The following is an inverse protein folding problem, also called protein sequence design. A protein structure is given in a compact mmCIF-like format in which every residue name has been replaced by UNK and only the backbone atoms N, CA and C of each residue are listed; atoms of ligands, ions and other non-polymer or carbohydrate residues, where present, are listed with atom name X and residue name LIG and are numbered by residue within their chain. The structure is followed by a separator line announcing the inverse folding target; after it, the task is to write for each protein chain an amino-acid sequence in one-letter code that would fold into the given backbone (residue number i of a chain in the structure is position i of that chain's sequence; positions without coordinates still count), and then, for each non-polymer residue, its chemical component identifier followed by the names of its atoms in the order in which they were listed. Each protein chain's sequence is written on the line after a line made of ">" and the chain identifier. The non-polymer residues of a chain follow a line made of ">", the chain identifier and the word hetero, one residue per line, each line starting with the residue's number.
data_IF_182255740634
#
_entry.id   IF_182255740634
#
_cell.length_a   1.000
_cell.length_b   1.000
_cell.length_c   1.000
_cell.angle_alpha   90.00
_cell.angle_beta   90.00
_cell.angle_gamma   90.00
#
_symmetry.space_group_name_H-M   'P 1'
#
loop_
_entity.id
_entity.type
_entity.pdbx_description
1 polymer ?
#
# COMPACT_ATOMS: atom_id res chain seq x y z
N UNK A 1 10.52 92.99 -97.22
CA UNK A 1 11.32 91.41 -97.20
C UNK A 1 12.12 91.20 -95.04
N UNK A 2 12.61 92.71 -94.86
CA UNK A 2 13.17 92.72 -93.42
C UNK A 2 12.57 92.50 -92.28
N UNK A 3 10.68 93.21 -92.52
CA UNK A 3 10.16 93.10 -91.45
C UNK A 3 9.32 92.24 -91.34
N UNK A 4 8.97 91.84 -92.36
CA UNK A 4 8.47 90.41 -92.28
C UNK A 4 9.29 89.23 -91.53
N UNK A 5 10.44 89.23 -91.58
CA UNK A 5 11.60 88.66 -90.46
C UNK A 5 11.33 88.79 -89.21
N UNK A 6 11.24 89.94 -88.99
CA UNK A 6 10.95 90.10 -87.64
C UNK A 6 10.08 90.38 -86.87
N UNK A 7 9.20 90.36 -87.47
CA UNK A 7 7.66 89.70 -86.91
C UNK A 7 7.10 88.26 -86.65
N UNK A 8 8.26 87.47 -87.88
CA UNK A 8 7.97 86.16 -87.80
C UNK A 8 9.12 85.78 -86.35
N UNK A 9 10.45 85.57 -86.26
CA UNK A 9 10.94 86.09 -85.23
C UNK A 9 10.17 86.38 -83.40
N UNK A 10 9.37 87.38 -83.53
CA UNK A 10 8.89 87.82 -82.23
C UNK A 10 7.78 86.97 -82.48
N UNK A 11 7.00 86.42 -83.27
CA UNK A 11 6.14 85.25 -83.18
C UNK A 11 6.56 84.03 -82.52
N UNK A 12 7.58 83.29 -83.10
CA UNK A 12 8.52 82.14 -82.76
C UNK A 12 9.14 82.60 -81.23
N UNK A 13 9.17 83.75 -81.30
CA UNK A 13 9.95 83.96 -79.36
C UNK A 13 8.56 83.52 -78.36
N UNK A 14 7.49 84.67 -79.03
CA UNK A 14 6.21 84.38 -78.02
C UNK A 14 5.73 82.94 -77.82
N UNK A 15 5.48 82.21 -79.33
CA UNK A 15 5.28 80.56 -78.72
C UNK A 15 6.20 79.85 -78.21
N UNK A 16 7.15 79.99 -78.31
CA UNK A 16 8.54 79.36 -77.61
C UNK A 16 8.03 79.78 -76.15
N UNK A 17 8.12 81.03 -75.40
CA UNK A 17 7.47 81.66 -74.39
C UNK A 17 5.90 81.27 -73.87
N UNK A 18 5.37 80.95 -74.26
CA UNK A 18 3.96 79.70 -74.39
C UNK A 18 4.24 78.77 -74.29
N UNK A 19 4.80 78.02 -74.67
CA UNK A 19 5.25 76.44 -74.94
C UNK A 19 6.23 76.37 -73.30
N UNK A 20 7.39 77.02 -73.48
CA UNK A 20 7.79 76.74 -71.84
C UNK A 20 6.63 77.23 -70.98
N UNK A 21 5.87 78.12 -70.60
CA UNK A 21 5.50 78.67 -69.61
C UNK A 21 4.05 77.26 -69.14
N UNK A 22 3.57 76.76 -70.66
CA UNK A 22 2.81 75.68 -70.60
C UNK A 22 3.68 74.64 -70.20
N UNK A 23 4.64 73.88 -70.40
CA UNK A 23 5.34 72.76 -70.28
C UNK A 23 6.00 72.72 -69.06
N UNK A 24 6.28 74.58 -67.94
CA UNK A 24 6.69 74.69 -66.74
C UNK A 24 4.90 73.96 -65.95
N UNK A 25 3.96 74.47 -66.28
CA UNK A 25 2.58 74.22 -65.48
C UNK A 25 1.82 72.87 -65.82
N UNK A 26 2.35 71.98 -66.93
CA UNK A 26 2.63 70.56 -66.91
C UNK A 26 3.57 70.13 -66.44
N UNK A 27 4.72 70.22 -66.15
CA UNK A 27 5.70 69.82 -65.04
C UNK A 27 5.28 69.84 -63.61
N UNK A 28 4.60 70.96 -63.17
CA UNK A 28 4.04 71.40 -61.52
C UNK A 28 3.07 70.61 -61.65
N UNK A 29 2.09 70.08 -62.50
CA UNK A 29 0.42 69.41 -61.92
C UNK A 29 0.77 68.13 -62.23
N UNK A 30 2.04 67.19 -63.01
CA UNK A 30 2.21 66.16 -62.68
C UNK A 30 3.01 65.99 -61.37
N UNK A 31 3.99 66.95 -61.02
CA UNK A 31 3.81 66.46 -59.67
C UNK A 31 3.58 66.80 -58.78
N UNK A 32 2.68 67.52 -58.68
CA UNK A 32 1.45 67.18 -57.86
C UNK A 32 0.61 66.39 -57.69
N UNK A 33 0.19 65.67 -59.03
CA UNK A 33 -0.80 64.88 -59.21
C UNK A 33 0.28 63.79 -58.63
N UNK A 34 1.50 63.28 -58.75
CA UNK A 34 2.39 62.30 -58.29
C UNK A 34 2.81 62.37 -57.00
N UNK A 35 2.81 63.53 -56.10
CA UNK A 35 2.67 63.79 -54.81
C UNK A 35 1.52 63.09 -53.91
N UNK A 36 0.06 63.46 -54.68
CA UNK A 36 -0.49 63.51 -53.97
C UNK A 36 -1.10 61.91 -54.34
N UNK A 37 -0.51 61.09 -55.27
CA UNK A 37 -1.03 59.37 -55.52
C UNK A 37 0.84 58.87 -54.84
N UNK A 38 1.58 59.10 -54.27
CA UNK A 38 2.44 58.65 -53.20
C UNK A 38 2.14 58.83 -51.45
N UNK A 39 1.01 60.33 -51.50
CA UNK A 39 0.33 60.20 -49.94
C UNK A 39 -0.18 59.01 -50.16
N UNK A 40 -1.40 59.12 -51.17
CA UNK A 40 -2.71 58.27 -51.13
C UNK A 40 -2.16 56.63 -50.69
N UNK A 41 -0.75 56.23 -52.01
CA UNK A 41 -0.40 54.89 -51.80
C UNK A 41 0.19 54.74 -50.17
N UNK A 42 0.96 55.42 -49.72
CA UNK A 42 1.79 55.59 -48.13
C UNK A 42 0.71 55.15 -47.58
N UNK A 43 -0.49 56.04 -47.54
CA UNK A 43 -2.02 55.83 -46.27
C UNK A 43 -2.55 54.38 -46.69
N UNK A 44 -1.91 53.92 -47.79
CA UNK A 44 -3.14 52.43 -48.18
C UNK A 44 -2.07 51.14 -47.68
N UNK A 45 -0.90 51.42 -48.10
CA UNK A 45 0.17 50.78 -47.77
C UNK A 45 -0.23 50.53 -45.95
N UNK A 46 0.60 51.90 -45.57
CA UNK A 46 0.49 52.10 -44.03
C UNK A 46 -0.67 51.26 -43.66
N UNK A 47 -2.09 51.12 -43.81
CA UNK A 47 -3.36 50.19 -43.30
C UNK A 47 -2.87 48.88 -43.63
N UNK A 48 -2.79 48.56 -45.11
CA UNK A 48 -2.41 47.08 -45.51
C UNK A 48 -1.86 46.48 -44.49
N UNK A 49 -0.27 46.66 -44.47
CA UNK A 49 0.78 46.54 -43.72
C UNK A 49 0.23 46.58 -41.97
N UNK A 50 -0.79 47.56 -41.48
CA UNK A 50 -1.34 47.40 -40.07
C UNK A 50 -2.11 46.41 -40.04
N UNK A 51 -3.06 46.30 -40.75
CA UNK A 51 -3.85 45.21 -41.13
C UNK A 51 -2.89 43.71 -40.85
N UNK A 52 -2.33 43.57 -41.81
CA UNK A 52 -1.76 42.41 -41.92
C UNK A 52 -1.14 42.09 -40.64
N UNK A 53 -0.02 42.79 -39.97
CA UNK A 53 0.46 42.55 -39.06
C UNK A 53 0.09 42.26 -37.55
N UNK A 54 -1.34 43.33 -37.51
CA UNK A 54 -2.62 43.11 -36.65
C UNK A 54 -3.19 41.74 -36.69
N UNK A 55 -3.40 41.26 -37.35
CA UNK A 55 -3.98 39.72 -38.28
C UNK A 55 -2.80 38.40 -37.74
N UNK A 56 -1.94 38.75 -38.07
CA UNK A 56 -0.36 37.65 -37.62
C UNK A 56 -0.45 38.09 -36.33
N UNK A 57 -0.37 38.79 -35.54
CA UNK A 57 -0.30 39.38 -33.99
C UNK A 57 -1.15 38.52 -33.41
N UNK A 58 -2.51 38.32 -34.14
CA UNK A 58 -4.24 38.13 -33.63
C UNK A 58 -3.60 36.18 -33.28
N UNK A 59 -3.33 35.87 -34.73
CA UNK A 59 -3.16 34.39 -34.56
C UNK A 59 -1.59 33.81 -33.96
N UNK A 60 -1.15 34.13 -33.89
CA UNK A 60 0.42 33.87 -32.99
C UNK A 60 -0.32 34.02 -31.14
N UNK A 61 -1.17 35.18 -31.13
CA UNK A 61 -1.48 35.08 -29.71
C UNK A 61 -2.54 34.33 -28.83
N UNK A 62 -3.63 33.48 -30.28
CA UNK A 62 -4.29 32.83 -30.18
C UNK A 62 -3.68 31.13 -29.63
N UNK A 63 -2.59 30.83 -30.48
CA UNK A 63 -1.80 29.91 -30.37
C UNK A 63 -1.02 29.97 -29.54
N UNK A 64 -0.20 30.60 -28.80
CA UNK A 64 0.16 31.45 -27.63
C UNK A 64 -0.27 30.89 -26.48
N UNK A 65 -1.86 31.36 -26.67
CA UNK A 65 -2.86 31.08 -25.39
C UNK A 65 -3.49 29.59 -25.37
N UNK A 66 -3.24 29.09 -27.07
CA UNK A 66 -3.76 27.53 -26.62
C UNK A 66 -2.43 26.41 -25.71
N UNK A 67 -1.28 26.92 -26.21
CA UNK A 67 -0.66 26.53 -26.00
C UNK A 67 0.13 26.35 -24.56
N UNK A 68 -0.18 27.68 -24.11
CA UNK A 68 -0.12 28.22 -22.51
C UNK A 68 -1.29 27.54 -22.19
N UNK A 69 -2.66 27.25 -22.30
CA UNK A 69 -3.87 26.73 -21.65
C UNK A 69 -3.36 24.78 -21.37
N UNK A 70 -2.82 24.84 -22.42
CA UNK A 70 -1.99 22.79 -22.47
C UNK A 70 -1.27 22.89 -21.42
N UNK A 71 0.07 23.30 -21.81
CA UNK A 71 1.01 23.94 -20.56
C UNK A 71 0.63 23.80 -18.95
N UNK A 72 -0.37 24.64 -18.18
CA UNK A 72 -1.06 24.90 -17.49
C UNK A 72 -1.64 23.34 -16.88
N UNK A 73 -2.45 23.00 -17.75
CA UNK A 73 -3.16 21.61 -17.71
C UNK A 73 -2.39 20.82 -17.45
N UNK A 74 -1.44 20.48 -18.63
CA UNK A 74 -0.60 19.66 -18.07
C UNK A 74 0.46 19.52 -16.81
N UNK A 75 0.70 21.05 -16.18
CA UNK A 75 0.82 21.14 -15.07
C UNK A 75 0.59 21.12 -13.53
N UNK A 76 -1.06 21.55 -13.84
CA UNK A 76 -1.72 20.69 -13.00
C UNK A 76 -2.07 19.29 -12.67
N UNK A 77 -2.20 18.54 -14.02
CA UNK A 77 -2.49 16.81 -13.78
C UNK A 77 -1.15 16.28 -13.01
N UNK A 78 0.28 16.81 -13.65
CA UNK A 78 1.60 16.26 -12.96
C UNK A 78 1.57 16.71 -11.81
N UNK A 79 0.61 17.45 -10.97
CA UNK A 79 0.94 18.31 -9.42
C UNK A 79 -0.04 17.20 -8.81
N UNK A 80 -1.21 16.50 -9.42
CA UNK A 80 -2.14 16.36 -8.88
C UNK A 80 -1.80 14.86 -8.90
N UNK A 81 -1.58 14.16 -9.79
CA UNK A 81 -0.82 13.26 -10.29
C UNK A 81 0.29 12.31 -8.71
N UNK A 82 1.40 13.38 -8.44
CA UNK A 82 2.43 13.39 -8.25
C UNK A 82 2.22 13.29 -6.68
N UNK A 83 0.80 13.98 -6.05
CA UNK A 83 0.54 13.89 -4.50
C UNK A 83 -0.48 12.43 -4.32
N UNK A 84 -1.02 12.04 -5.51
CA UNK A 84 -1.63 10.43 -4.98
C UNK A 84 -0.54 9.43 -4.95
N UNK A 85 0.35 9.90 -6.22
CA UNK A 85 1.81 8.56 -6.44
C UNK A 85 2.49 8.30 -4.57
N UNK A 86 2.62 9.92 -3.99
CA UNK A 86 3.00 10.21 -2.70
C UNK A 86 2.72 9.37 -1.75
N UNK A 87 1.20 9.33 -1.70
CA UNK A 87 0.47 8.78 -0.89
C UNK A 87 0.03 7.43 -1.27
N UNK A 88 0.55 6.66 -2.11
CA UNK A 88 0.46 5.25 -2.80
C UNK A 88 1.89 4.38 -2.73
N UNK A 89 3.13 5.38 -2.59
CA UNK A 89 3.96 4.67 -1.72
C UNK A 89 4.25 4.86 -0.66
N UNK A 90 3.46 5.75 0.05
CA UNK A 90 3.60 5.61 1.30
C UNK A 90 2.73 4.11 1.98
N UNK A 91 1.57 3.83 1.54
CA UNK A 91 1.17 2.83 1.96
C UNK A 91 1.45 1.55 1.47
N UNK A 92 2.48 1.29 0.44
CA UNK A 92 3.09 0.24 -0.08
C UNK A 92 4.62 0.31 0.95
N UNK A 93 5.10 1.53 1.62
CA UNK A 93 6.29 1.01 2.28
C UNK A 93 5.80 0.46 3.88
N UNK A 94 4.40 0.99 4.03
CA UNK A 94 3.53 0.60 5.32
C UNK A 94 3.34 -0.63 5.23
N UNK A 95 3.00 -0.81 3.90
CA UNK A 95 2.49 -2.61 3.78
C UNK A 95 3.39 -3.51 3.54
N UNK A 96 5.23 -3.08 3.15
CA UNK A 96 6.08 -3.88 2.98
C UNK A 96 6.76 -4.27 4.53
N UNK A 97 6.93 -2.85 5.77
CA UNK A 97 6.89 -3.10 6.72
C UNK A 97 6.54 -3.78 7.48
N UNK A 98 4.96 -4.08 7.68
CA UNK A 98 4.14 -4.91 8.01
C UNK A 98 4.21 -6.57 7.98
N UNK A 99 4.44 -6.60 6.24
CA UNK A 99 5.02 -8.16 5.74
C UNK A 99 6.46 -8.55 6.23
N UNK A 100 7.04 -7.77 6.48
CA UNK A 100 8.62 -7.67 7.36
C UNK A 100 8.48 -8.77 8.75
N UNK A 101 7.68 -7.68 9.60
CA UNK A 101 7.15 -8.27 10.58
C UNK A 101 6.49 -9.45 10.66
N UNK A 102 5.40 -9.74 9.95
CA UNK A 102 5.14 -11.07 9.64
C UNK A 102 6.05 -12.22 9.46
N UNK A 103 6.46 -11.86 8.53
CA UNK A 103 7.78 -12.67 8.23
C UNK A 103 8.58 -13.05 9.34
N UNK A 104 9.01 -12.35 10.06
CA UNK A 104 10.16 -12.32 11.22
C UNK A 104 9.01 -13.49 12.13
N UNK A 105 7.71 -12.91 12.33
CA UNK A 105 6.93 -13.78 13.66
C UNK A 105 6.57 -15.25 12.86
N UNK A 106 6.52 -15.73 11.69
CA UNK A 106 5.62 -17.00 11.01
C UNK A 106 7.49 -17.54 10.54
N UNK A 107 8.24 -17.32 10.35
CA UNK A 107 9.47 -17.93 10.09
C UNK A 107 10.66 -17.63 10.51
N UNK A 108 10.91 -19.19 10.83
CA UNK A 108 12.41 -18.73 11.56
C UNK A 108 13.62 -18.83 10.35
N UNK A 109 15.03 -18.55 10.92
CA UNK A 109 16.15 -18.68 10.04
C UNK A 109 16.46 -20.56 10.05
N UNK A 110 16.31 -20.71 8.68
CA UNK A 110 16.79 -22.09 8.34
C UNK A 110 17.96 -22.31 8.84
N UNK A 111 17.85 -23.62 9.44
CA UNK A 111 19.03 -24.31 10.22
C UNK A 111 19.80 -23.97 11.76
N UNK A 112 18.95 -23.09 12.31
CA UNK A 112 19.03 -23.15 13.27
C UNK A 112 18.32 -23.83 14.92
N UNK A 113 18.79 -24.10 15.56
CA UNK A 113 18.40 -24.63 16.57
C UNK A 113 16.79 -23.90 17.39
N UNK A 114 16.10 -24.43 17.37
CA UNK A 114 14.60 -23.77 17.87
C UNK A 114 15.10 -22.74 19.48
N UNK A 115 16.07 -23.05 20.11
CA UNK A 115 16.35 -22.19 20.94
C UNK A 115 17.16 -21.11 20.95
N UNK A 116 17.69 -20.70 19.63
CA UNK A 116 18.76 -19.51 18.94
C UNK A 116 17.61 -19.27 17.89
N UNK A 117 16.97 -19.25 17.53
CA UNK A 117 15.73 -18.56 16.64
C UNK A 117 15.08 -17.50 17.50
N UNK A 118 15.54 -17.05 18.58
CA UNK A 118 15.22 -15.89 19.36
C UNK A 118 15.61 -14.56 18.58
N UNK A 119 14.57 -14.06 17.85
CA UNK A 119 15.19 -12.55 17.25
C UNK A 119 14.26 -11.18 17.94
N UNK A 120 14.93 -10.14 18.51
CA UNK A 120 14.00 -9.04 18.84
C UNK A 120 13.39 -8.70 18.08
N UNK A 121 12.32 -8.06 18.15
CA UNK A 121 10.77 -7.70 17.18
C UNK A 121 11.29 -5.88 16.86
N UNK A 122 12.25 -5.45 17.65
CA UNK A 122 12.06 -3.86 17.50
C UNK A 122 12.39 -3.14 16.05
N UNK A 123 13.15 -4.30 15.25
CA UNK A 123 14.45 -3.33 14.19
C UNK A 123 12.61 -3.14 13.03
N UNK A 124 11.70 -4.03 13.11
CA UNK A 124 10.74 -4.40 12.40
C UNK A 124 9.56 -3.52 12.92
N UNK A 125 9.23 -3.39 14.43
CA UNK A 125 8.29 -2.07 14.85
C UNK A 125 8.54 -0.98 14.44
N UNK A 126 10.27 -0.59 14.96
CA UNK A 126 10.65 0.56 14.31
C UNK A 126 10.33 0.98 12.77
N UNK A 127 10.74 -0.25 11.81
CA UNK A 127 10.19 0.08 10.65
C UNK A 127 9.18 0.59 10.51
N UNK A 128 8.32 -0.13 11.13
CA UNK A 128 6.14 0.39 10.32
C UNK A 128 6.06 1.80 11.22
N UNK A 129 6.60 1.70 12.39
CA UNK A 129 6.45 3.27 13.19
C UNK A 129 7.00 4.47 12.06
N UNK A 130 8.27 4.18 11.18
CA UNK A 130 8.82 5.15 10.71
C UNK A 130 7.97 4.91 9.21
N UNK A 131 7.36 3.99 9.00
CA UNK A 131 6.57 3.70 7.45
C UNK A 131 5.14 4.67 8.07
N UNK A 132 4.66 4.21 8.90
CA UNK A 132 3.13 5.06 9.31
C UNK A 132 3.05 6.41 9.30
N UNK A 133 1.90 7.34 8.80
CA UNK A 133 1.55 8.60 9.04
C UNK A 133 1.92 9.13 10.19
N UNK A 134 2.45 10.46 10.91
CA UNK A 134 2.90 10.67 12.66
C UNK A 134 1.59 10.90 13.21
N UNK A 135 0.19 10.67 12.55
CA UNK A 135 -1.00 10.88 13.37
C UNK A 135 -2.16 9.81 12.61
N UNK A 136 -1.58 8.46 12.34
CA UNK A 136 -2.13 7.23 12.75
C UNK A 136 -2.04 6.61 13.89
N UNK A 137 -3.68 7.10 14.64
CA UNK A 137 -3.73 6.27 15.97
C UNK A 137 -3.54 5.30 15.82
N UNK A 138 -4.42 4.38 14.92
CA UNK A 138 -4.68 3.01 15.45
C UNK A 138 -3.09 2.38 15.28
N UNK A 139 -2.47 2.59 14.32
CA UNK A 139 -0.89 2.28 13.98
C UNK A 139 -0.11 2.42 15.64
N UNK A 140 -0.11 3.87 16.35
CA UNK A 140 -0.03 3.51 17.64
C UNK A 140 -0.20 2.89 18.42
N UNK A 141 -1.78 2.74 18.66
CA UNK A 141 -2.18 2.07 19.46
C UNK A 141 -1.85 0.37 19.48
N UNK A 142 -1.91 0.03 18.10
CA UNK A 142 -1.63 -1.35 17.94
C UNK A 142 -0.53 -1.69 18.55
N UNK A 143 0.63 -1.09 17.99
CA UNK A 143 2.14 -0.50 18.50
C UNK A 143 2.04 -0.93 20.39
N UNK A 144 1.66 0.01 20.88
CA UNK A 144 1.61 -0.01 21.90
C UNK A 144 0.73 -1.57 22.79
N UNK A 145 0.08 -1.77 22.08
CA UNK A 145 -0.82 -2.93 22.13
C UNK A 145 0.26 -4.78 22.29
N UNK A 146 1.57 -4.40 21.46
CA UNK A 146 2.49 -5.27 21.51
C UNK A 146 2.72 -5.51 22.92
N UNK A 147 3.35 -6.86 23.15
CA UNK A 147 3.84 -6.98 24.86
C UNK A 147 5.37 -6.24 24.88
N UNK A 148 6.09 -5.92 26.06
CA UNK A 148 7.27 -5.51 26.15
C UNK A 148 8.16 -6.74 26.28
N UNK A 149 7.71 -7.94 26.45
CA UNK A 149 8.47 -8.96 25.98
C UNK A 149 9.13 -9.42 24.71
N UNK A 150 8.02 -9.79 23.46
CA UNK A 150 7.99 -9.55 22.46
C UNK A 150 9.14 -7.99 21.68
N UNK A 151 9.17 -7.30 22.21
CA UNK A 151 9.92 -5.98 21.78
C UNK A 151 11.53 -6.54 22.28
N UNK A 152 11.87 -6.83 23.44
CA UNK A 152 13.24 -6.66 24.04
C UNK A 152 13.66 -8.01 24.18
N UNK A 153 12.80 -9.41 24.41
CA UNK A 153 13.28 -10.57 24.47
C UNK A 153 13.52 -11.29 22.44
N UNK A 154 12.35 -11.27 22.27
CA UNK A 154 12.05 -11.59 20.73
C UNK A 154 10.92 -12.30 21.30
N UNK A 155 10.48 -13.22 19.88
CA UNK A 155 9.59 -14.32 20.09
C UNK A 155 9.95 -15.53 19.46
N UNK A 156 9.68 -16.72 19.54
CA UNK A 156 10.38 -17.80 19.06
C UNK A 156 8.99 -17.60 17.69
N UNK A 157 9.48 -18.42 16.56
CA UNK A 157 8.56 -18.20 15.44
C UNK A 157 7.94 -19.44 15.13
N UNK A 158 6.72 -19.40 14.70
CA UNK A 158 5.51 -20.73 14.37
C UNK A 158 6.41 -21.96 14.51
N UNK A 159 8.21 -21.99 13.55
CA UNK A 159 8.48 -23.14 13.36
C UNK A 159 9.62 -23.61 14.71
N UNK A 160 10.05 -22.92 15.28
CA UNK A 160 10.41 -22.74 16.11
C UNK A 160 9.56 -23.43 17.79
N UNK A 161 8.60 -23.00 18.22
CA UNK A 161 7.32 -23.48 18.71
C UNK A 161 6.49 -24.88 18.33
N UNK A 162 7.02 -25.30 16.66
CA UNK A 162 6.55 -26.55 16.43
C UNK A 162 7.39 -27.90 16.90
N UNK A 163 8.80 -27.24 16.56
CA UNK A 163 9.62 -28.13 17.49
C UNK A 163 9.65 -28.19 18.74
N UNK A 164 9.66 -27.18 19.26
CA UNK A 164 9.44 -27.62 20.63
C UNK A 164 8.29 -28.42 21.42
N UNK A 165 7.24 -28.07 20.48
CA UNK A 165 5.73 -28.93 20.65
C UNK A 165 6.33 -30.36 21.20
N UNK A 166 6.74 -31.03 19.96
CA UNK A 166 7.35 -32.48 20.44
C UNK A 166 7.88 -32.39 21.52
N UNK A 167 9.07 -31.95 21.84
CA UNK A 167 9.78 -32.38 23.23
C UNK A 167 8.33 -32.09 24.26
N UNK A 168 8.17 -31.32 24.62
CA UNK A 168 7.15 -30.70 25.34
C UNK A 168 6.05 -32.03 25.37
N UNK A 169 5.61 -32.44 24.35
CA UNK A 169 4.69 -33.88 24.07
C UNK A 169 5.39 -34.68 24.78
N UNK A 170 6.71 -35.10 24.33
CA UNK A 170 6.75 -36.54 24.86
C UNK A 170 7.43 -36.28 26.41
N UNK A 171 7.74 -35.04 26.72
CA UNK A 171 7.64 -34.64 28.40
C UNK A 171 6.31 -34.81 28.60
N UNK A 172 5.76 -33.88 28.81
CA UNK A 172 4.52 -34.43 28.94
C UNK A 172 3.32 -35.88 29.48
N UNK A 173 4.26 -36.37 28.09
CA UNK A 173 3.87 -37.94 28.24
C UNK A 173 4.69 -38.86 29.16
N UNK A 174 5.97 -38.47 29.86
CA UNK A 174 6.29 -39.27 30.95
C UNK A 174 5.65 -38.55 31.97
N UNK A 175 5.18 -37.40 32.09
CA UNK A 175 4.49 -36.98 33.30
C UNK A 175 2.72 -37.24 33.37
N UNK A 176 2.54 -38.06 32.57
CA UNK A 176 0.86 -37.90 32.58
C UNK A 176 0.17 -38.05 34.31
N UNK A 177 0.54 -39.05 34.63
CA UNK A 177 0.09 -39.35 35.54
C UNK A 177 -0.18 -38.71 37.21
N UNK A 178 0.91 -38.03 37.26
CA UNK A 178 1.49 -36.91 37.94
C UNK A 178 0.63 -35.67 38.53
N UNK A 179 -0.14 -35.55 39.76
CA UNK A 179 -0.76 -34.81 39.99
C UNK A 179 -0.39 -33.22 40.20
N UNK A 180 -0.76 -31.91 40.19
CA UNK A 180 -0.17 -30.76 39.83
C UNK A 180 0.67 -30.56 41.73
N UNK A 181 0.11 -31.23 42.33
CA UNK A 181 0.95 -30.82 43.67
C UNK A 181 2.32 -31.73 43.83
N UNK A 182 2.65 -32.39 42.82
CA UNK A 182 3.78 -33.29 42.95
C UNK A 182 3.36 -34.33 43.13
N UNK A 183 3.95 -35.97 42.67
CA UNK A 183 3.57 -36.92 43.52
C UNK A 183 5.50 -37.27 44.09
N UNK A 184 5.36 -38.59 44.78
CA UNK A 184 6.47 -39.32 45.31
C UNK A 184 7.13 -40.07 44.06
N UNK A 185 8.66 -40.02 44.06
CA UNK A 185 9.46 -40.24 42.79
C UNK A 185 9.07 -41.79 42.19
N UNK A 186 8.59 -42.46 43.26
CA UNK A 186 8.05 -43.98 42.87
C UNK A 186 6.77 -43.55 41.54
N UNK A 187 6.52 -42.73 41.60
CA UNK A 187 4.93 -42.22 40.69
C UNK A 187 5.63 -41.57 39.66
N UNK A 188 6.79 -41.15 39.29
CA UNK A 188 7.19 -40.88 38.01
C UNK A 188 7.78 -41.67 37.45
N UNK A 189 8.47 -42.89 38.40
CA UNK A 189 9.01 -44.18 37.68
C UNK A 189 8.06 -44.90 36.74
N UNK A 190 6.68 -44.85 37.66
CA UNK A 190 5.75 -45.75 36.78
C UNK A 190 5.38 -44.80 35.63
N UNK A 191 4.84 -43.53 35.65
CA UNK A 191 4.18 -42.63 34.87
C UNK A 191 5.12 -43.30 34.02
N UNK A 192 6.92 -42.82 34.08
CA UNK A 192 7.75 -43.10 32.62
C UNK A 192 8.00 -44.43 31.99
N UNK A 193 7.78 -45.56 32.62
CA UNK A 193 7.78 -47.10 32.33
C UNK A 193 6.41 -47.01 31.55
N UNK A 194 5.22 -46.56 31.93
CA UNK A 194 3.75 -47.07 31.69
C UNK A 194 3.68 -45.96 30.27
N UNK A 195 4.49 -44.37 30.03
CA UNK A 195 4.82 -43.78 29.10
C UNK A 195 5.47 -44.84 27.55
N UNK A 196 6.25 -45.38 28.19
CA UNK A 196 7.61 -46.25 27.11
C UNK A 196 6.40 -47.22 26.68
N UNK A 197 5.96 -48.08 27.33
CA UNK A 197 4.83 -49.07 26.95
C UNK A 197 3.74 -49.06 25.87
N UNK A 198 3.44 -47.90 25.79
CA UNK A 198 2.38 -47.21 25.25
C UNK A 198 2.43 -46.71 24.24
N UNK A 199 3.72 -46.81 23.59
CA UNK A 199 4.07 -46.14 22.57
C UNK A 199 3.77 -47.60 21.63
N UNK A 200 3.47 -48.60 21.79
CA UNK A 200 3.09 -49.52 21.10
C UNK A 200 2.04 -49.74 20.61
N UNK A 201 0.70 -48.72 21.45
CA UNK A 201 -0.02 -48.91 20.89
C UNK A 201 -0.67 -47.27 20.01
N UNK A 202 -0.19 -46.73 18.33
CA UNK A 202 -0.56 -46.12 17.80
C UNK A 202 -2.34 -45.74 17.60
N UNK A 203 -3.09 -44.76 18.40
CA UNK A 203 -4.22 -44.51 17.96
C UNK A 203 -4.42 -43.36 16.96
N UNK A 204 -4.89 -44.26 15.60
CA UNK A 204 -5.16 -42.91 14.72
C UNK A 204 -7.16 -42.33 14.93
N UNK A 205 -7.13 -41.78 15.04
CA UNK A 205 -8.52 -40.41 15.57
C UNK A 205 -9.06 -40.50 14.18
N UNK A 206 -10.30 -41.29 14.01
CA UNK A 206 -11.10 -41.31 12.82
C UNK A 206 -11.46 -39.96 12.47
N UNK A 207 -11.16 -39.58 11.52
CA UNK A 207 -11.94 -38.07 10.62
C UNK A 207 -13.01 -37.63 10.85
N UNK A 208 -13.94 -38.04 11.46
CA UNK A 208 -15.40 -37.92 11.66
C UNK A 208 -15.39 -37.43 13.01
N UNK A 209 -14.31 -38.12 14.24
CA UNK A 209 -14.54 -37.18 15.26
C UNK A 209 -14.08 -36.10 15.25
N UNK A 210 -13.25 -35.58 14.20
CA UNK A 210 -12.46 -34.37 14.44
C UNK A 210 -13.33 -33.35 14.00
N UNK A 211 -13.93 -33.96 12.66
CA UNK A 211 -14.69 -32.66 12.32
C UNK A 211 -16.12 -32.38 13.11
N UNK A 212 -16.78 -33.45 13.65
CA UNK A 212 -17.58 -32.99 14.56
C UNK A 212 -17.18 -32.17 15.68
N UNK A 213 -16.18 -32.40 16.33
CA UNK A 213 -15.51 -31.62 17.21
C UNK A 213 -15.53 -30.15 16.95
N UNK A 214 -14.63 -30.50 15.56
CA UNK A 214 -14.42 -28.35 14.58
C UNK A 214 -15.90 -27.84 14.95
N UNK A 215 -17.03 -28.71 14.21
CA UNK A 215 -18.90 -28.06 14.37
C UNK A 215 -18.65 -27.48 15.46
N UNK A 216 -18.40 -28.61 16.77
CA UNK A 216 -18.85 -28.26 18.31
C UNK A 216 -18.08 -26.99 18.56
N UNK A 217 -16.98 -26.89 17.74
CA UNK A 217 -15.74 -25.42 18.52
C UNK A 217 -16.33 -24.44 17.95
N UNK A 218 -16.81 -24.60 16.57
CA UNK A 218 -17.45 -23.66 15.92
C UNK A 218 -18.64 -23.15 16.79
N UNK A 219 -19.51 -23.62 16.62
CA UNK A 219 -20.72 -23.51 17.75
C UNK A 219 -20.63 -22.83 18.67
N UNK A 220 -19.25 -22.64 19.58
CA UNK A 220 -18.75 -22.55 20.90
C UNK A 220 -20.02 -22.95 22.15
N UNK A 221 -19.99 -24.23 21.57
CA UNK A 221 -20.88 -25.00 22.53
C UNK A 221 -19.57 -25.70 23.36
N UNK A 222 -19.99 -26.05 24.70
CA UNK A 222 -19.40 -26.60 25.54
C UNK A 222 -18.79 -28.25 25.41
N UNK A 223 -17.27 -28.24 25.13
CA UNK A 223 -16.64 -29.06 24.75
C UNK A 223 -16.75 -30.36 25.36
N UNK A 224 -17.22 -31.52 25.43
CA UNK A 224 -18.02 -32.47 25.76
C UNK A 224 -16.77 -33.32 26.66
N UNK A 225 -15.75 -32.98 27.01
CA UNK A 225 -14.94 -33.57 28.07
C UNK A 225 -15.42 -33.48 29.44
N UNK A 226 -16.23 -32.52 29.62
CA UNK A 226 -16.60 -32.35 30.69
C UNK A 226 -17.72 -33.69 31.62
N UNK A 227 -18.32 -34.13 31.25
CA UNK A 227 -19.73 -35.22 31.03
C UNK A 227 -19.32 -36.41 30.87
N UNK A 228 -18.41 -37.00 31.11
CA UNK A 228 -18.12 -38.40 31.68
C UNK A 228 -16.98 -38.31 32.54
N UNK A 229 -18.11 -37.60 33.88
CA UNK A 229 -16.85 -38.52 34.90
C UNK A 229 -18.08 -39.61 35.94
N UNK A 230 -17.45 -40.36 36.85
CA UNK A 230 -17.69 -41.93 36.98
C UNK A 230 -17.27 -42.84 36.30
N UNK A 231 -16.27 -43.35 36.28
CA UNK A 231 -15.93 -43.77 37.43
C UNK A 231 -13.92 -43.89 37.56
N UNK A 232 -13.67 -45.01 38.72
CA UNK A 232 -11.74 -44.51 38.36
C UNK A 232 -11.74 -45.75 37.42
N UNK A 233 -11.50 -44.85 36.21
CA UNK A 233 -11.07 -46.01 35.42
C UNK A 233 -9.72 -45.55 34.54
N UNK A 234 -9.31 -46.52 33.40
CA UNK A 234 -7.93 -46.17 32.77
C UNK A 234 -8.60 -44.52 31.68
N UNK A 235 -9.78 -44.46 31.87
CA UNK A 235 -10.36 -43.39 31.07
C UNK A 235 -9.79 -42.09 30.94
N UNK A 236 -8.88 -41.52 32.00
CA UNK A 236 -8.80 -40.30 32.12
C UNK A 236 -7.29 -40.08 31.64
N UNK A 237 -6.86 -40.98 30.97
CA UNK A 237 -5.23 -41.67 30.49
C UNK A 237 -5.32 -41.30 28.93
N UNK A 238 -6.36 -41.83 28.62
CA UNK A 238 -6.44 -41.94 27.02
C UNK A 238 -7.48 -40.92 26.34
N UNK A 239 -7.84 -40.38 27.50
CA UNK A 239 -8.69 -38.97 27.07
C UNK A 239 -7.28 -37.90 27.08
N UNK A 240 -6.50 -37.49 28.10
CA UNK A 240 -5.25 -36.82 27.63
C UNK A 240 -4.34 -37.48 27.12
N UNK A 241 -4.25 -38.72 26.19
CA UNK A 241 -3.76 -38.86 24.99
C UNK A 241 -4.11 -38.46 23.84
N UNK A 242 -5.80 -38.48 23.95
CA UNK A 242 -6.89 -37.91 22.28
C UNK A 242 -6.38 -36.30 21.95
N UNK A 243 -6.64 -35.73 23.96
CA UNK A 243 -5.78 -34.32 23.53
C UNK A 243 -4.57 -33.79 23.48
N UNK A 244 -3.14 -34.46 22.82
CA UNK A 244 -2.21 -34.18 22.88
C UNK A 244 -1.76 -34.31 21.09
N UNK A 245 -2.92 -35.61 20.73
CA UNK A 245 -2.99 -35.92 19.23
C UNK A 245 -3.58 -35.09 18.52
N UNK A 246 -4.91 -34.30 19.06
CA UNK A 246 -5.87 -33.25 18.29
C UNK A 246 -4.85 -32.12 18.26
N UNK A 247 -3.98 -31.57 19.77
CA UNK A 247 -3.36 -30.39 19.50
C UNK A 247 -2.34 -30.62 18.48
N UNK A 248 -1.76 -31.68 18.53
CA UNK A 248 -0.56 -31.80 17.32
C UNK A 248 -0.81 -31.72 16.12
N UNK A 249 -2.22 -32.27 15.45
CA UNK A 249 -3.04 -32.27 14.28
C UNK A 249 -3.42 -30.94 14.06
N UNK A 250 -3.99 -30.09 14.92
CA UNK A 250 -3.76 -28.52 14.93
C UNK A 250 -2.85 -27.71 14.36
N UNK A 251 -1.66 -28.23 15.18
CA UNK A 251 -0.13 -27.79 15.43
C UNK A 251 0.41 -27.72 14.47
N UNK A 252 0.59 -28.99 13.24
CA UNK A 252 0.48 -29.27 12.17
C UNK A 252 -0.02 -28.86 11.04
N UNK A 253 -1.23 -28.53 11.21
CA UNK A 253 -1.77 -27.52 10.21
C UNK A 253 -1.26 -25.42 10.26
N UNK A 254 -1.00 -25.83 11.45
CA UNK A 254 -0.54 -24.21 11.66
C UNK A 254 -1.52 -23.41 12.16
N UNK A 255 -2.51 -24.14 12.80
CA UNK A 255 -3.32 -23.41 14.00
C UNK A 255 -2.72 -23.77 15.25
N UNK A 256 -2.38 -22.37 16.03
CA UNK A 256 -1.85 -22.29 16.98
C UNK A 256 -2.85 -21.83 18.00
N UNK A 257 -3.65 -21.51 17.71
CA UNK A 257 -5.15 -20.54 18.24
C UNK A 257 -5.30 -21.98 19.47
N UNK A 258 -6.14 -23.12 18.03
CA UNK A 258 -7.04 -24.22 18.74
C UNK A 258 -6.00 -25.10 19.42
N UNK A 259 -4.74 -24.99 19.27
CA UNK A 259 -3.53 -25.94 19.73
C UNK A 259 -3.98 -25.39 20.81
N UNK A 260 -3.96 -24.10 21.81
CA UNK A 260 -3.56 -23.18 22.73
C UNK A 260 -5.00 -23.99 23.76
N UNK A 261 -5.81 -23.53 23.05
CA UNK A 261 -7.62 -24.28 23.79
C UNK A 261 -7.31 -25.80 24.72
N UNK A 262 -6.82 -26.84 23.46
CA UNK A 262 -6.92 -28.71 23.94
C UNK A 262 -5.91 -28.46 24.45
N UNK A 263 -4.21 -27.37 24.79
CA UNK A 263 -3.83 -27.52 25.59
C UNK A 263 -3.87 -26.89 27.14
N UNK A 264 -5.19 -25.85 26.58
CA UNK A 264 -5.94 -25.75 27.56
C UNK A 264 -6.51 -26.39 29.10
N UNK A 265 -6.73 -27.67 27.99
CA UNK A 265 -7.68 -28.22 29.05
C UNK A 265 -7.01 -29.29 29.74
N UNK A 266 -5.70 -29.47 29.94
CA UNK A 266 -4.77 -30.41 30.11
C UNK A 266 -4.81 -30.00 31.71
N UNK A 267 -4.82 -30.94 32.87
CA UNK A 267 -4.64 -30.95 34.24
C UNK A 267 -3.65 -31.80 34.89
N UNK A 268 -2.87 -31.35 35.77
CA UNK A 268 -1.91 -31.77 36.19
C UNK A 268 -0.40 -31.50 36.11
N UNK A 269 0.25 -32.30 36.27
CA UNK A 269 1.83 -32.00 36.25
C UNK A 269 2.39 -31.92 34.61
N UNK A 270 1.28 -32.21 33.63
CA UNK A 270 1.73 -31.81 32.29
C UNK A 270 1.46 -31.04 31.43
N UNK A 271 -0.19 -30.16 32.54
CA UNK A 271 -0.24 -28.80 32.55
C UNK A 271 1.22 -27.79 32.64
N UNK A 272 1.82 -28.21 33.54
CA UNK A 272 3.06 -27.44 34.31
C UNK A 272 4.02 -27.68 33.20
N UNK A 273 4.34 -28.82 32.45
CA UNK A 273 5.28 -28.67 32.20
C UNK A 273 5.11 -28.18 30.20
N UNK A 274 3.80 -27.69 29.97
CA UNK A 274 3.48 -27.39 28.84
C UNK A 274 2.87 -25.69 28.91
N UNK A 275 2.99 -25.06 30.13
CA UNK A 275 3.02 -23.80 31.07
C UNK A 275 3.66 -22.61 30.24
N UNK A 276 5.27 -23.28 29.99
CA UNK A 276 5.70 -22.30 29.42
C UNK A 276 5.50 -22.10 28.08
N UNK A 277 5.61 -23.01 27.09
CA UNK A 277 5.29 -23.46 25.56
C UNK A 277 3.90 -22.54 25.24
N UNK A 278 2.86 -22.70 26.44
CA UNK A 278 1.43 -21.78 26.51
C UNK A 278 1.57 -20.81 26.61
N UNK A 279 2.72 -20.14 27.28
CA UNK A 279 2.76 -18.64 27.51
C UNK A 279 3.31 -18.22 26.06
N UNK A 280 4.40 -19.17 25.44
CA UNK A 280 4.99 -18.43 24.06
C UNK A 280 4.11 -18.19 23.22
N UNK A 281 3.34 -19.57 23.09
CA UNK A 281 2.28 -19.21 21.78
C UNK A 281 1.13 -17.99 21.88
N UNK A 282 0.69 -18.08 23.40
CA UNK A 282 -0.14 -16.65 23.65
C UNK A 282 0.74 -15.31 22.82
N UNK A 283 2.23 -15.21 23.37
CA UNK A 283 2.72 -13.93 23.29
C UNK A 283 2.56 -13.67 21.45
N UNK A 284 3.09 -15.04 21.06
CA UNK A 284 3.23 -15.42 19.47
C UNK A 284 1.77 -14.66 18.76
N UNK A 285 0.64 -15.27 18.95
CA UNK A 285 -0.84 -15.28 18.93
C UNK A 285 -1.13 -13.47 19.09
N UNK A 286 -0.76 -13.64 20.43
CA UNK A 286 -1.00 -11.86 20.39
C UNK A 286 -0.03 -10.90 19.64
N UNK A 287 0.95 -10.94 19.39
CA UNK A 287 1.81 -10.56 18.25
C UNK A 287 1.73 -10.33 16.57
N UNK A 288 0.77 -11.98 16.83
CA UNK A 288 0.03 -12.06 14.93
C UNK A 288 -0.82 -11.54 14.74
N UNK A 289 -1.93 -11.41 16.10
CA UNK A 289 -2.54 -10.15 16.04
C UNK A 289 -3.03 -9.07 15.84
N UNK A 290 -1.63 -8.18 16.32
CA UNK A 290 -1.32 -7.18 16.13
C UNK A 290 -0.50 -6.92 14.70
N UNK A 291 0.06 -7.69 14.54
CA UNK A 291 0.65 -7.86 13.16
C UNK A 291 -0.08 -8.11 11.78
N UNK A 292 -1.45 -8.77 12.15
CA UNK A 292 -2.46 -9.34 11.15
C UNK A 292 -3.06 -7.90 10.94
N UNK A 293 -3.89 -7.04 12.35
CA UNK A 293 -4.12 -5.98 12.27
C UNK A 293 -3.93 -4.72 11.64
N UNK A 294 -2.13 -4.58 11.70
CA UNK A 294 -1.28 -3.41 10.86
C UNK A 294 -1.53 -3.94 9.63
N UNK A 295 -1.26 -5.20 8.74
CA UNK A 295 -1.68 -5.70 7.55
C UNK A 295 -2.69 -5.23 6.64
N UNK A 296 -3.67 -5.24 7.43
CA UNK A 296 -5.13 -5.65 7.11
C UNK A 296 -5.78 -3.38 7.19
N UNK A 297 -4.95 -2.73 7.86
CA UNK A 297 -4.44 -1.37 8.10
C UNK A 297 -4.24 -0.83 6.54
N UNK A 298 -3.04 -1.19 6.67
CA UNK A 298 -2.04 -0.84 5.09
C UNK A 298 -3.13 -1.10 4.01
N UNK A 299 -3.22 -2.63 4.17
CA UNK A 299 -4.00 -3.01 2.73
C UNK A 299 -5.26 -2.34 2.48
N UNK A 300 -5.68 -1.63 3.37
CA UNK A 300 -7.61 -0.59 3.25
C UNK A 300 -6.91 0.14 2.88
N UNK A 301 -5.85 1.00 3.62
CA UNK A 301 -5.16 2.56 3.03
C UNK A 301 -4.61 2.16 1.69
N UNK A 302 -4.02 1.41 0.93
CA UNK A 302 -3.77 1.13 -0.68
C UNK A 302 -4.92 1.09 -1.45
N UNK A 303 -6.12 0.38 -0.93
CA UNK A 303 -7.37 0.48 -1.84
C UNK A 303 -8.33 1.43 -1.62
N UNK A 304 -8.33 2.24 -0.40
CA UNK A 304 -8.95 3.52 -0.39
C UNK A 304 -7.95 4.69 -1.62
N UNK A 305 -7.11 4.25 -2.19
CA UNK A 305 -6.48 5.59 -2.87
C UNK A 305 -6.88 5.31 -4.09
N UNK A 306 -6.62 3.90 -4.42
CA UNK A 306 -7.39 3.18 -5.71
C UNK A 306 -8.73 4.00 -5.98
N UNK A 307 -9.43 3.75 -4.94
CA UNK A 307 -11.09 4.17 -5.29
C UNK A 307 -10.87 5.14 -4.98
N UNK A 308 -10.21 5.79 -4.53
CA UNK A 308 -10.18 7.52 -4.95
C UNK A 308 -9.76 8.11 -6.17
N UNK A 309 -8.53 6.95 -6.77
CA UNK A 309 -8.18 7.75 -8.15
C UNK A 309 -9.18 7.04 -9.33
N UNK A 310 -9.94 5.91 -9.41
CA UNK A 310 -11.21 5.59 -10.05
C UNK A 310 -11.97 6.72 -10.00
N UNK A 311 -12.61 7.28 -8.91
CA UNK A 311 -13.55 8.46 -8.47
C UNK A 311 -13.05 9.51 -9.47
N UNK A 312 -11.95 10.09 -9.35
CA UNK A 312 -11.69 10.95 -9.88
C UNK A 312 -11.29 11.03 -11.69
N UNK A 313 -11.37 9.88 -12.26
CA UNK A 313 -11.31 9.92 -13.57
C UNK A 313 -12.55 9.58 -14.03
N UNK A 314 -13.64 9.29 -13.34
CA UNK A 314 -14.77 9.67 -13.27
C UNK A 314 -15.64 10.59 -13.56
N UNK A 315 -15.06 11.35 -12.71
CA UNK A 315 -15.65 12.98 -12.16
C UNK A 315 -15.05 13.47 -13.29
N UNK A 316 -13.36 13.18 -13.82
CA UNK A 316 -13.09 13.99 -14.79
C UNK A 316 -13.63 14.21 -16.47
N UNK A 317 -14.13 12.65 -16.59
CA UNK A 317 -14.66 11.99 -18.02
C UNK A 317 -16.34 12.88 -18.03
N UNK A 318 -17.14 13.50 -17.01
CA UNK A 318 -18.47 14.02 -16.87
C UNK A 318 -18.58 15.61 -17.00
N UNK A 319 -17.60 16.12 -17.78
CA UNK A 319 -17.50 17.79 -17.87
C UNK A 319 -19.04 18.13 -17.76
N UNK A 320 -19.65 17.67 -18.39
CA UNK A 320 -21.42 18.23 -18.73
C UNK A 320 -22.31 18.13 -17.44
N UNK A 321 -22.08 17.72 -16.39
CA UNK A 321 -23.33 17.51 -15.40
C UNK A 321 -23.31 18.39 -14.74
N UNK A 322 -23.57 19.01 -14.61
CA UNK A 322 -23.95 20.40 -13.69
C UNK A 322 -25.93 20.92 -13.64
N UNK A 323 -26.62 21.20 -12.55
CA UNK A 323 -27.78 20.95 -12.56
C UNK A 323 -28.71 21.97 -13.78
#
# INVERSE_FOLDING_TARGET
>A
MTQVLKLRREADLELREQLKRQSQAFSDHLQEALRIREEELERELGRKYDEILESERCQFKAQLASIVGRLRGLDYAIKEKKEADEAAKRAQVLWSACQSLLRAIKVGCPGLAWKDQIRPLEPEITAVKKAAAENDELVLVVINGIPKEARERGIYPEDALRERFLKVEQVARTVALVPEEGAALPIHILSYLQSLLLIKAASTIPQCELNDEKSRLQANLPLAFSQHQVTGDPTNQNKKRKTYFVARYWLDRGDFAQTLKYMNLLKGAPRCVARQWMFETRILLETQQAANTLMAHAASSGLMLVCRRDRLLINSADPGGGP
#
